data_IF_842064638943
#
_entry.id   IF_842064638943
#
_cell.length_a   1.000
_cell.length_b   1.000
_cell.length_c   1.000
_cell.angle_alpha   90.00
_cell.angle_beta   90.00
_cell.angle_gamma   90.00
#
_symmetry.space_group_name_H-M   'P 1'
#
loop_
_entity.id
_entity.type
_entity.pdbx_description
1 polymer ?
#
# COMPACT_ATOMS: atom_id res chain seq x y z
N UNK A 1 -4.35 -27.73 24.62
CA UNK A 1 -5.26 -26.19 24.22
C UNK A 1 -4.47 -25.56 23.72
N UNK A 2 -3.40 -24.86 24.19
CA UNK A 2 -2.73 -23.65 23.87
C UNK A 2 -2.16 -23.83 22.56
N UNK A 3 -1.40 -25.03 22.27
CA UNK A 3 -0.80 -25.73 21.09
C UNK A 3 -1.57 -25.61 19.70
N UNK A 4 -2.67 -25.84 19.84
CA UNK A 4 -4.54 -25.79 18.74
C UNK A 4 -4.67 -24.35 18.58
N UNK A 5 -4.15 -23.46 19.63
CA UNK A 5 -4.58 -21.85 19.14
C UNK A 5 -3.71 -21.51 18.33
N UNK A 6 -2.76 -21.51 19.00
CA UNK A 6 -0.97 -21.46 18.01
C UNK A 6 -1.88 -21.69 16.51
N UNK A 7 -1.63 -22.79 16.56
CA UNK A 7 -2.00 -23.72 14.94
C UNK A 7 -2.97 -22.51 14.26
N UNK A 8 -4.17 -22.41 14.72
CA UNK A 8 -5.30 -21.72 14.04
C UNK A 8 -4.89 -20.37 13.76
N UNK A 9 -3.54 -19.32 14.69
CA UNK A 9 -3.60 -18.01 14.82
C UNK A 9 -2.70 -18.10 13.42
N UNK A 10 -1.48 -19.17 13.32
CA UNK A 10 -0.44 -19.27 12.60
C UNK A 10 -1.47 -19.08 11.04
N UNK A 11 -2.74 -20.18 11.12
CA UNK A 11 -3.18 -20.14 9.69
C UNK A 11 -3.42 -19.22 9.25
N UNK A 12 -4.34 -18.42 10.26
CA UNK A 12 -5.41 -17.35 9.62
C UNK A 12 -4.30 -16.06 9.10
N UNK A 13 -2.79 -16.12 10.07
CA UNK A 13 -2.31 -14.90 9.82
C UNK A 13 -1.74 -15.36 8.19
N UNK A 14 -1.35 -16.54 8.41
CA UNK A 14 -0.84 -17.24 6.65
C UNK A 14 -1.46 -16.55 5.43
N UNK A 15 -3.22 -16.92 5.54
CA UNK A 15 -3.90 -16.57 4.80
C UNK A 15 -4.19 -14.87 4.42
N UNK A 16 -4.32 -14.15 5.66
CA UNK A 16 -4.27 -12.82 5.68
C UNK A 16 -2.83 -12.38 4.70
N UNK A 17 -1.64 -12.56 4.88
CA UNK A 17 -0.52 -12.49 4.52
C UNK A 17 -0.91 -12.14 3.10
N UNK A 18 -1.21 -13.58 2.57
CA UNK A 18 -1.29 -13.84 0.92
C UNK A 18 -2.90 -13.01 0.67
N UNK A 19 -3.73 -12.18 1.29
CA UNK A 19 -4.45 -11.06 0.62
C UNK A 19 -3.43 -9.53 0.84
N UNK A 20 -3.15 -9.56 2.14
CA UNK A 20 -2.01 -8.41 1.78
C UNK A 20 -0.84 -8.62 0.91
N UNK A 21 -0.15 -9.14 0.34
CA UNK A 21 0.63 -9.23 -0.75
C UNK A 21 -0.15 -9.48 -2.09
N UNK A 22 -1.50 -9.37 -2.50
CA UNK A 22 -2.26 -9.27 -3.52
C UNK A 22 -2.66 -7.88 -3.50
N UNK A 23 -3.43 -7.48 -2.34
CA UNK A 23 -3.88 -6.08 -2.01
C UNK A 23 -2.08 -5.19 -2.36
N UNK A 24 -1.52 -5.63 -2.01
CA UNK A 24 0.27 -4.48 -2.09
C UNK A 24 0.39 -4.35 -3.50
N UNK A 25 0.24 -5.54 -4.51
CA UNK A 25 0.59 -5.70 -5.44
C UNK A 25 -0.29 -4.57 -6.38
N UNK A 26 -1.83 -5.10 -6.60
CA UNK A 26 -2.65 -4.00 -7.12
C UNK A 26 -2.16 -2.82 -6.63
N UNK A 27 -2.02 -2.50 -5.50
CA UNK A 27 -2.23 -1.38 -5.35
C UNK A 27 -0.73 -0.57 -5.74
N UNK A 28 0.31 -1.31 -6.15
CA UNK A 28 1.70 -0.90 -6.95
C UNK A 28 1.88 -0.60 -8.35
N UNK A 29 0.72 -1.62 -8.90
CA UNK A 29 -0.10 -1.34 -10.39
C UNK A 29 -0.70 -0.34 -10.86
N UNK A 30 -1.34 0.00 -9.57
CA UNK A 30 -2.26 1.23 -10.11
C UNK A 30 -1.96 2.51 -9.66
N UNK A 31 -0.87 2.72 -8.45
CA UNK A 31 -0.75 3.91 -8.26
C UNK A 31 0.44 4.14 -8.18
N UNK A 32 1.74 3.39 -9.64
CA UNK A 32 2.80 3.90 -9.71
C UNK A 32 2.48 4.88 -10.89
N UNK A 33 1.80 5.25 -11.63
CA UNK A 33 1.27 6.23 -12.31
C UNK A 33 0.96 7.21 -11.51
N UNK A 34 0.35 6.84 -10.78
CA UNK A 34 -0.50 8.55 -9.62
C UNK A 34 0.71 9.07 -8.61
N UNK A 35 1.87 8.70 -8.38
CA UNK A 35 2.72 8.96 -7.89
C UNK A 35 3.69 10.05 -8.47
N UNK A 36 3.79 9.57 -9.56
CA UNK A 36 4.63 10.74 -10.68
C UNK A 36 3.35 12.18 -11.12
N UNK A 37 2.26 11.90 -10.96
CA UNK A 37 1.32 12.94 -10.95
C UNK A 37 1.64 13.58 -9.61
N UNK A 38 1.61 13.22 -8.62
CA UNK A 38 1.10 13.74 -7.18
C UNK A 38 2.32 14.04 -6.48
N UNK A 39 3.74 13.52 -7.34
CA UNK A 39 4.76 14.24 -6.23
C UNK A 39 5.31 13.42 -5.00
N UNK A 40 4.39 12.71 -4.81
CA UNK A 40 4.74 12.25 -3.08
C UNK A 40 5.40 10.22 -3.48
N UNK A 41 5.91 10.62 -2.68
CA UNK A 41 7.11 9.08 -2.97
C UNK A 41 6.48 8.14 -1.88
N UNK A 42 5.87 9.03 -1.08
CA UNK A 42 5.12 8.37 0.45
C UNK A 42 4.22 6.91 0.17
N UNK A 43 3.57 7.41 -0.87
CA UNK A 43 2.32 6.19 -1.38
C UNK A 43 3.21 4.84 -1.70
N UNK A 44 4.30 5.03 -2.57
CA UNK A 44 5.13 3.73 -3.25
C UNK A 44 5.57 2.84 -2.10
N UNK A 45 6.40 3.85 -1.07
CA UNK A 45 7.18 3.51 -0.14
C UNK A 45 6.11 2.84 0.85
N UNK A 46 4.84 3.28 1.23
CA UNK A 46 4.18 2.01 2.08
C UNK A 46 3.90 1.27 1.43
N UNK A 47 3.30 1.35 0.33
CA UNK A 47 3.09 0.16 -1.02
C UNK A 47 4.14 -0.99 -0.50
N UNK A 48 5.16 -1.01 -0.77
CA UNK A 48 6.23 -1.43 -1.14
C UNK A 48 6.94 -2.27 0.51
N UNK A 49 6.12 -1.12 1.55
CA UNK A 49 6.93 -1.90 2.90
C UNK A 49 5.82 -2.79 3.19
N UNK A 50 4.77 -2.26 2.90
CA UNK A 50 3.46 -3.55 3.16
C UNK A 50 3.71 -4.64 2.45
N UNK A 51 4.18 -5.14 0.67
CA UNK A 51 4.03 -6.24 0.23
C UNK A 51 5.43 -6.63 0.84
N UNK A 52 6.72 -6.20 1.77
CA UNK A 52 7.70 -6.82 2.07
C UNK A 52 7.52 -7.22 3.27
N UNK A 53 6.25 -6.83 4.49
CA UNK A 53 5.77 -6.89 5.21
C UNK A 53 5.10 -8.47 4.73
N UNK A 54 4.18 -8.68 4.19
CA UNK A 54 3.10 -9.93 3.68
C UNK A 54 3.97 -11.14 3.31
N UNK A 55 5.13 -10.60 2.47
CA UNK A 55 5.97 -11.64 2.12
C UNK A 55 6.73 -12.27 3.22
N UNK A 56 7.11 -11.09 4.11
CA UNK A 56 8.00 -11.82 4.97
C UNK A 56 7.23 -13.15 6.16
N UNK A 57 6.16 -12.42 6.50
CA UNK A 57 5.22 -13.18 7.58
C UNK A 57 4.89 -14.39 6.45
N UNK A 58 4.58 -14.41 5.66
CA UNK A 58 4.32 -16.00 4.71
C UNK A 58 5.88 -16.75 4.70
N UNK A 59 6.85 -16.24 4.47
CA UNK A 59 8.00 -16.97 4.98
C UNK A 59 8.33 -17.35 6.31
N UNK A 60 7.62 -16.58 7.19
CA UNK A 60 7.89 -17.25 8.71
C UNK A 60 6.59 -18.07 9.07
N UNK A 61 5.31 -18.74 8.42
CA UNK A 61 4.45 -19.34 8.38
C UNK A 61 5.09 -20.73 8.75
N UNK A 62 5.91 -21.40 7.91
CA UNK A 62 6.29 -22.41 8.41
C UNK A 62 7.10 -22.92 9.68
N UNK A 63 7.49 -22.02 10.13
CA UNK A 63 8.59 -21.51 11.37
C UNK A 63 7.00 -21.13 12.39
N UNK A 64 6.17 -20.67 12.29
CA UNK A 64 4.94 -20.86 13.20
C UNK A 64 4.82 -22.23 13.25
N UNK A 65 3.88 -23.14 12.07
CA UNK A 65 3.63 -24.20 12.28
C UNK A 65 4.30 -25.39 13.35
N UNK A 66 6.15 -24.86 12.97
CA UNK A 66 7.17 -26.11 13.66
C UNK A 66 7.42 -25.72 14.89
N UNK A 67 6.79 -24.05 15.51
CA UNK A 67 6.83 -23.72 16.46
C UNK A 67 5.44 -24.78 17.58
N UNK A 68 4.65 -24.76 16.97
CA UNK A 68 3.16 -25.50 17.37
C UNK A 68 3.73 -26.99 18.11
N UNK A 69 4.58 -27.33 16.71
CA UNK A 69 5.00 -29.25 16.78
C UNK A 69 5.63 -28.89 17.71
N UNK A 70 6.93 -28.40 18.25
CA UNK A 70 7.94 -28.18 18.69
C UNK A 70 7.69 -28.02 20.15
N UNK A 71 8.81 -29.05 20.92
CA UNK A 71 8.37 -29.05 22.32
C UNK A 71 9.89 -28.29 22.65
N UNK A 72 10.75 -27.45 21.38
CA UNK A 72 12.41 -27.34 21.91
C UNK A 72 11.85 -25.49 21.68
N UNK A 73 12.79 -25.17 22.49
CA UNK A 73 12.50 -23.49 22.94
C UNK A 73 12.75 -23.02 22.11
N UNK A 74 13.86 -23.10 21.64
CA UNK A 74 14.73 -21.99 20.74
C UNK A 74 13.89 -21.66 19.29
N UNK A 75 13.57 -22.68 19.14
CA UNK A 75 12.24 -22.24 17.86
C UNK A 75 11.05 -21.26 17.90
N UNK A 76 10.42 -21.64 18.93
CA UNK A 76 9.47 -20.94 19.49
C UNK A 76 9.60 -19.78 19.74
N UNK A 77 10.88 -19.07 20.47
CA UNK A 77 11.75 -18.01 20.42
C UNK A 77 11.92 -17.29 19.30
N UNK A 78 12.85 -17.64 17.92
CA UNK A 78 13.25 -17.07 17.05
C UNK A 78 11.81 -17.14 16.26
N UNK A 79 10.91 -17.57 16.22
CA UNK A 79 9.67 -17.47 15.57
C UNK A 79 8.71 -15.74 16.39
N UNK A 80 9.31 -15.90 17.62
CA UNK A 80 8.34 -14.20 18.71
C UNK A 80 8.82 -13.89 18.18
N UNK A 81 10.15 -13.56 17.71
CA UNK A 81 11.46 -12.67 17.73
C UNK A 81 11.17 -12.06 15.70
N UNK A 82 10.88 -12.64 15.09
CA UNK A 82 10.57 -12.53 13.66
C UNK A 82 9.58 -11.79 13.73
N UNK A 83 8.09 -12.69 14.39
CA UNK A 83 7.02 -12.08 14.11
C UNK A 83 7.06 -10.40 15.19
N UNK A 84 7.52 -10.09 16.22
CA UNK A 84 7.84 -9.06 16.54
C UNK A 84 8.09 -7.54 16.00
N UNK A 85 9.65 -8.39 14.86
CA UNK A 85 9.56 -6.87 13.96
C UNK A 85 8.97 -6.94 12.52
N UNK A 86 7.60 -8.06 12.71
CA UNK A 86 6.37 -7.65 11.39
C UNK A 86 5.87 -7.30 12.15
N UNK A 87 5.48 -7.33 13.58
CA UNK A 87 4.42 -5.68 14.15
C UNK A 87 5.01 -4.29 13.94
N UNK A 88 6.52 -4.25 14.14
CA UNK A 88 6.96 -3.31 13.90
C UNK A 88 6.73 -2.57 12.88
N UNK A 89 7.03 -3.15 11.51
CA UNK A 89 7.43 -2.82 10.38
C UNK A 89 5.79 -2.82 9.77
N UNK A 90 4.39 -3.39 10.28
CA UNK A 90 3.05 -2.99 10.24
C UNK A 90 2.87 -1.95 10.69
N UNK A 91 3.23 -1.63 11.91
CA UNK A 91 3.21 0.00 12.62
C UNK A 91 3.82 0.72 11.64
N UNK A 92 5.02 1.13 10.78
CA UNK A 92 5.48 1.84 10.19
C UNK A 92 4.53 1.82 9.13
N UNK A 93 3.75 0.58 8.82
CA UNK A 93 2.88 1.08 7.24
C UNK A 93 1.21 1.91 7.21
N UNK A 94 1.16 1.64 8.87
CA UNK A 94 0.03 2.15 9.61
C UNK A 94 -0.05 3.87 9.38
N UNK A 95 1.20 4.30 9.83
CA UNK A 95 1.93 5.99 9.82
C UNK A 95 1.93 6.10 8.26
N UNK A 96 2.30 5.57 7.49
CA UNK A 96 1.75 6.14 6.20
C UNK A 96 0.77 6.02 5.37
N UNK A 97 -0.11 5.47 5.65
CA UNK A 97 -1.39 5.13 5.34
C UNK A 97 -2.19 6.54 6.08
N UNK A 98 -2.14 6.39 7.27
CA UNK A 98 -2.65 7.86 7.91
C UNK A 98 -1.75 9.05 7.11
N UNK A 99 -0.78 9.38 7.39
CA UNK A 99 -0.06 10.32 6.62
C UNK A 99 -0.37 10.96 4.97
N UNK A 100 -1.01 9.53 4.40
CA UNK A 100 -1.65 9.88 2.70
C UNK A 100 -2.94 9.88 2.97
N UNK A 101 -4.21 9.67 3.89
CA UNK A 101 -5.03 10.20 4.03
C UNK A 101 -5.31 11.83 4.34
N UNK A 102 -3.85 12.16 5.36
CA UNK A 102 -4.15 13.25 5.48
C UNK A 102 -3.74 14.30 4.62
N UNK A 103 -2.84 13.70 3.41
CA UNK A 103 -2.57 14.53 2.28
C UNK A 103 -3.69 14.73 1.45
N UNK A 104 -4.34 13.73 1.49
CA UNK A 104 -6.28 13.40 0.84
C UNK A 104 -6.83 14.30 1.18
N UNK A 105 -6.96 14.72 2.56
CA UNK A 105 -8.16 15.47 3.01
C UNK A 105 -7.44 16.47 2.95
N UNK A 106 -6.28 16.98 2.76
CA UNK A 106 -5.77 18.35 3.05
C UNK A 106 -6.00 19.33 1.42
N UNK A 107 -6.29 18.43 0.34
CA UNK A 107 -6.48 18.93 -0.90
C UNK A 107 -5.30 19.44 -1.40
N UNK A 108 -4.05 19.05 -0.81
CA UNK A 108 -3.00 19.31 -1.82
C UNK A 108 -2.76 18.15 -2.78
N UNK A 109 -3.42 17.14 -3.49
CA UNK A 109 -3.12 16.45 -4.16
C UNK A 109 -3.60 17.30 -5.38
N UNK A 110 -4.63 17.99 -5.51
CA UNK A 110 -6.05 18.99 -6.29
C UNK A 110 -4.59 19.78 -6.82
N UNK A 111 -3.54 20.72 -5.84
CA UNK A 111 -2.38 21.63 -6.20
C UNK A 111 -1.24 21.06 -6.82
N UNK A 112 -1.03 19.74 -6.92
CA UNK A 112 0.10 18.95 -7.44
C UNK A 112 -0.62 18.66 -8.82
N UNK A 113 -1.81 17.93 -9.08
CA UNK A 113 -2.43 17.98 -9.91
C UNK A 113 -2.62 19.13 -11.21
N UNK A 114 -2.84 20.19 -10.52
CA UNK A 114 -2.74 21.42 -11.26
C UNK A 114 -1.72 21.86 -11.73
N UNK A 115 -0.63 22.13 -10.63
CA UNK A 115 1.07 22.09 -11.16
C UNK A 115 0.88 20.67 -12.39
N UNK A 116 1.36 19.62 -12.09
CA UNK A 116 1.79 18.95 -13.17
C UNK A 116 1.08 18.85 -14.82
N UNK A 117 -0.17 19.26 -14.77
CA UNK A 117 -1.42 19.05 -15.71
C UNK A 117 -0.21 20.62 -16.68
N UNK A 118 -0.57 21.61 -15.83
CA UNK A 118 -0.25 22.83 -16.39
C UNK A 118 1.24 22.99 -16.90
N UNK A 119 2.07 22.79 -16.12
CA UNK A 119 4.08 22.76 -16.35
C UNK A 119 4.49 21.73 -17.12
N UNK A 120 4.26 20.39 -16.78
CA UNK A 120 4.91 19.40 -17.00
C UNK A 120 4.65 18.46 -18.06
N UNK A 121 2.85 18.43 -18.29
CA UNK A 121 2.59 17.80 -19.43
C UNK A 121 2.89 17.75 -20.46
N UNK A 122 3.10 17.09 -21.53
CA UNK A 122 4.08 17.34 -22.74
C UNK A 122 5.59 17.62 -22.53
N UNK A 123 6.09 17.72 -21.61
CA UNK A 123 7.31 18.14 -21.20
C UNK A 123 8.02 16.97 -21.98
N UNK A 124 8.99 17.09 -23.08
CA UNK A 124 9.69 15.91 -23.30
C UNK A 124 11.02 15.32 -22.45
N UNK A 125 11.17 16.58 -21.43
CA UNK A 125 12.20 15.86 -20.26
C UNK A 125 11.46 15.19 -19.29
N UNK A 126 10.24 15.27 -19.37
CA UNK A 126 9.53 14.08 -18.64
C UNK A 126 8.77 13.77 -19.21
N UNK A 127 8.60 13.20 -20.22
CA UNK A 127 7.55 11.90 -20.66
C UNK A 127 7.25 10.76 -19.82
N UNK A 128 7.72 10.40 -18.63
CA UNK A 128 7.16 9.20 -18.22
C UNK A 128 6.25 10.14 -17.22
N UNK A 129 5.32 11.71 -16.95
CA UNK A 129 4.36 12.24 -16.43
C UNK A 129 3.29 11.96 -17.60
N UNK A 130 3.77 12.58 -18.84
CA UNK A 130 2.79 12.50 -19.70
C UNK A 130 2.26 11.35 -19.94
N UNK A 131 3.16 10.45 -19.89
CA UNK A 131 2.42 8.67 -19.57
C UNK A 131 1.81 8.06 -18.96
N UNK A 132 1.87 8.65 -17.63
CA UNK A 132 1.47 8.32 -16.36
C UNK A 132 -0.52 9.43 -16.59
N UNK A 133 -0.56 10.70 -16.82
CA UNK A 133 -1.55 11.36 -17.19
C UNK A 133 -2.62 10.81 -18.32
N UNK A 134 -1.44 10.26 -19.52
CA UNK A 134 -1.95 9.50 -20.52
C UNK A 134 -3.35 7.81 -20.00
N UNK A 135 -2.38 7.32 -19.60
CA UNK A 135 -3.10 5.82 -18.50
C UNK A 135 -4.33 6.50 -17.49
N UNK A 136 -4.35 7.52 -16.62
CA UNK A 136 -5.12 8.39 -16.18
C UNK A 136 -6.55 8.85 -16.84
N UNK A 137 -6.37 9.11 -18.23
CA UNK A 137 -7.49 9.57 -18.65
C UNK A 137 -7.99 8.17 -19.26
N UNK A 138 -7.08 7.30 -19.92
CA UNK A 138 -7.89 5.69 -20.45
C UNK A 138 -8.51 5.61 -18.95
N UNK A 139 -7.92 5.10 -17.93
CA UNK A 139 -8.32 4.69 -16.65
C UNK A 139 -10.03 5.02 -16.19
N UNK A 140 -10.24 6.40 -15.97
CA UNK A 140 -11.39 6.61 -15.75
C UNK A 140 -12.08 7.18 -16.60
N UNK A 141 -11.78 7.08 -17.78
CA UNK A 141 -12.38 8.00 -19.03
C UNK A 141 -12.39 9.55 -18.74
N UNK A 142 -11.68 10.18 -18.22
CA UNK A 142 -11.86 11.30 -17.67
C UNK A 142 -10.69 12.62 -18.80
N UNK A 143 -11.18 13.56 -18.66
CA UNK A 143 -10.05 14.59 -19.35
C UNK A 143 -9.97 16.03 -18.64
N UNK A 144 -8.56 16.05 -18.34
CA UNK A 144 -8.74 17.41 -17.26
C UNK A 144 -8.75 16.78 -15.86
N UNK A 145 -8.85 17.98 -15.02
CA UNK A 145 -8.61 17.61 -13.86
C UNK A 145 -10.38 18.15 -12.99
N UNK A 146 -11.17 18.64 -13.44
CA UNK A 146 -12.23 19.38 -12.57
C UNK A 146 -13.21 19.55 -13.64
N UNK A 147 -14.71 18.72 -13.83
CA UNK A 147 -15.32 18.46 -14.43
C UNK A 147 -15.83 19.72 -15.28
N UNK A 148 -15.55 21.51 -14.77
CA UNK A 148 -16.36 22.56 -15.37
C UNK A 148 -15.33 23.25 -16.15
N UNK A 149 -13.81 22.60 -15.60
CA UNK A 149 -12.39 23.51 -16.15
C UNK A 149 -11.48 22.48 -17.67
N UNK A 150 -12.03 21.42 -17.81
CA UNK A 150 -10.69 21.03 -18.29
C UNK A 150 -10.55 20.94 -19.67
N UNK A 151 -11.48 21.64 -20.78
CA UNK A 151 -11.14 22.09 -22.05
C UNK A 151 -10.31 23.39 -21.48
N UNK A 152 -10.90 24.51 -20.93
CA UNK A 152 -9.82 25.56 -20.57
C UNK A 152 -8.61 25.64 -19.85
N UNK A 153 -8.67 24.56 -19.29
CA UNK A 153 -7.46 24.25 -18.41
C UNK A 153 -6.40 24.13 -19.51
N UNK A 154 -6.59 22.99 -20.28
CA UNK A 154 -5.43 22.81 -21.16
C UNK A 154 -4.95 23.94 -22.01
N UNK A 155 -5.73 24.93 -22.65
CA UNK A 155 -5.84 26.01 -23.43
C UNK A 155 -4.46 26.84 -22.64
N UNK A 156 -4.48 26.56 -21.27
CA UNK A 156 -3.17 27.50 -20.78
C UNK A 156 -2.18 26.40 -20.46
N UNK A 157 -2.09 25.32 -20.63
CA UNK A 157 -1.51 24.27 -20.54
C UNK A 157 0.44 24.45 -21.21
N UNK A 158 1.57 23.88 -20.93
CA UNK A 158 2.48 24.37 -21.95
C UNK A 158 2.55 23.15 -23.05
N UNK A 159 2.00 21.93 -22.70
CA UNK A 159 1.73 21.31 -23.98
C UNK A 159 0.78 22.21 -25.01
N UNK A 160 -0.35 22.65 -24.25
CA UNK A 160 -0.98 23.40 -26.10
C UNK A 160 -0.38 24.41 -26.50
N UNK A 161 0.14 25.16 -25.64
CA UNK A 161 1.63 26.16 -26.31
C UNK A 161 2.62 25.83 -26.89
N UNK A 162 3.22 24.49 -26.80
CA UNK A 162 4.26 24.20 -27.63
C UNK A 162 3.91 22.94 -28.56
N UNK A 163 2.75 22.67 -28.43
CA UNK A 163 2.30 21.50 -29.99
C UNK A 163 2.06 22.66 -30.94
N UNK A 164 1.89 21.38 -31.99
CA UNK A 164 2.51 21.64 -33.36
C UNK A 164 1.50 23.16 -33.72
N UNK A 165 2.43 23.67 -34.32
CA UNK A 165 2.20 25.11 -35.18
C UNK A 165 1.34 24.78 -36.12
N UNK A 166 0.75 23.81 -36.94
CA UNK A 166 -0.22 23.90 -37.65
C UNK A 166 -1.24 24.13 -37.21
N UNK A 167 -2.75 24.38 -37.91
CA UNK A 167 -3.69 24.70 -37.51
C UNK A 167 -4.76 23.58 -38.48
N UNK A 168 -5.81 22.63 -37.90
CA UNK A 168 -6.14 23.31 -36.47
C UNK A 168 -5.93 22.65 -35.16
N UNK A 169 -5.64 22.91 -34.39
CA UNK A 169 -5.07 23.02 -33.05
C UNK A 169 -6.18 21.86 -32.06
N UNK A 170 -5.72 20.64 -31.39
CA UNK A 170 -6.65 20.33 -30.78
C UNK A 170 -7.02 20.57 -29.60
N UNK A 171 -7.92 20.73 -28.86
CA UNK A 171 -8.28 21.22 -27.29
C UNK A 171 -8.00 20.92 -26.79
N UNK A 172 -7.52 19.45 -26.62
CA UNK A 172 -7.36 18.56 -25.51
C UNK A 172 -6.25 17.22 -26.18
N UNK A 173 -5.57 16.74 -25.37
CA UNK A 173 -4.17 15.45 -25.59
C UNK A 173 -5.12 14.30 -26.40
N UNK A 174 -4.63 13.94 -27.30
CA UNK A 174 -5.20 12.79 -28.06
C UNK A 174 -6.03 11.19 -26.94
N UNK A 175 -4.88 11.07 -25.79
CA UNK A 175 -5.50 10.28 -24.40
C UNK A 175 -6.39 10.83 -23.67
N UNK A 176 -7.09 11.98 -23.75
CA UNK A 176 -8.83 12.18 -23.82
C UNK A 176 -9.22 11.82 -24.45
N UNK A 177 -10.62 11.09 -23.70
CA UNK A 177 -12.12 10.92 -25.55
C UNK A 177 -12.49 12.06 -25.32
N UNK A 178 -13.00 12.45 -26.57
CA UNK A 178 -13.98 13.28 -27.48
C UNK A 178 -15.58 13.35 -26.82
N UNK A 179 -15.80 11.94 -26.17
CA UNK A 179 -16.92 12.18 -25.54
C UNK A 179 -16.98 12.70 -23.98
N UNK A 180 -15.66 12.51 -23.02
CA UNK A 180 -15.82 13.07 -21.98
C UNK A 180 -14.97 14.21 -21.78
N UNK A 181 -14.93 14.97 -22.08
CA UNK A 181 -13.97 16.28 -22.08
C UNK A 181 -14.48 17.59 -21.03
N UNK A 182 -15.55 16.99 -20.52
CA UNK A 182 -16.01 17.58 -18.85
C UNK A 182 -16.27 16.51 -17.94
N UNK A 183 -15.75 15.40 -17.96
CA UNK A 183 -15.70 14.69 -16.77
C UNK A 183 -14.39 15.14 -15.87
N UNK A 184 -14.06 15.23 -15.14
CA UNK A 184 -12.43 15.42 -14.33
C UNK A 184 -12.09 14.37 -13.81
N UNK A 185 -10.56 14.34 -13.49
CA UNK A 185 -10.32 12.66 -13.04
C UNK A 185 -9.76 12.83 -11.61
N UNK A 186 -9.93 14.27 -10.85
CA UNK A 186 -9.98 14.55 -9.94
C UNK A 186 -10.16 13.57 -8.65
N UNK A 187 -12.52 13.53 -8.59
CA UNK A 187 -13.36 12.74 -8.12
C UNK A 187 -12.61 10.98 -7.94
N UNK A 188 -12.60 10.88 -9.15
CA UNK A 188 -12.18 9.10 -9.31
C UNK A 188 -10.80 8.90 -8.29
N UNK A 189 -10.22 9.67 -9.24
CA UNK A 189 -8.91 9.35 -7.94
C UNK A 189 -8.52 9.28 -6.75
N UNK A 190 -9.43 10.24 -6.17
CA UNK A 190 -9.44 10.64 -4.78
C UNK A 190 -9.78 9.36 -3.80
N UNK A 191 -11.62 9.03 -4.82
CA UNK A 191 -11.90 7.68 -4.06
C UNK A 191 -11.20 6.52 -4.11
N UNK A 192 -10.12 6.08 -5.03
CA UNK A 192 -9.33 4.94 -5.46
C UNK A 192 -8.45 5.26 -4.01
N UNK A 193 -7.36 6.44 -3.75
CA UNK A 193 -6.41 6.73 -3.06
C UNK A 193 -6.82 6.88 -1.70
N UNK A 194 -8.49 6.98 -1.41
CA UNK A 194 -8.59 7.04 -0.11
C UNK A 194 -9.23 5.68 0.16
N UNK A 195 -9.73 4.75 -0.66
CA UNK A 195 -9.83 3.14 -0.70
C UNK A 195 -8.67 2.33 -0.22
N UNK A 196 -7.42 3.09 -1.07
CA UNK A 196 -6.25 2.15 -0.94
C UNK A 196 -6.05 2.60 0.78
N UNK A 197 -5.72 3.90 1.17
CA UNK A 197 -5.56 4.31 2.49
C UNK A 197 -6.17 3.42 3.34
N UNK A 198 -7.54 3.72 3.26
CA UNK A 198 -8.43 3.25 4.26
C UNK A 198 -8.10 1.19 4.29
N UNK A 199 -8.00 0.63 3.05
CA UNK A 199 -6.86 -0.78 3.37
C UNK A 199 -6.19 -0.96 3.75
N UNK A 200 -5.41 0.05 3.65
CA UNK A 200 -3.77 0.17 3.84
C UNK A 200 -3.85 -0.16 5.65
N UNK A 201 -4.28 1.19 6.13
CA UNK A 201 -4.68 1.24 7.81
C UNK A 201 -5.52 0.29 8.38
N UNK A 202 -6.75 -0.27 7.70
CA UNK A 202 -7.41 -1.74 8.41
C UNK A 202 -6.50 -2.84 8.39
N UNK A 203 -5.38 -2.98 7.15
CA UNK A 203 -5.23 -4.30 6.97
C UNK A 203 -3.67 -4.19 7.73
N UNK A 204 -3.07 -3.44 8.06
CA UNK A 204 -1.91 -2.86 8.85
C UNK A 204 -2.53 -3.55 10.28
N UNK A 205 -3.94 -2.58 10.81
CA UNK A 205 -3.80 -2.76 12.43
C UNK A 205 -4.75 -3.91 12.20
N UNK A 206 -4.94 -4.71 11.78
CA UNK A 206 -5.58 -6.46 11.80
C UNK A 206 -4.36 -7.05 12.03
N UNK A 207 -3.62 -6.80 11.15
CA UNK A 207 -1.90 -7.90 11.32
C UNK A 207 -1.40 -7.17 12.32
N UNK A 208 -1.09 -6.28 12.90
CA UNK A 208 -0.28 -5.83 13.95
C UNK A 208 -0.99 -6.64 15.15
N UNK A 209 -2.25 -6.42 15.54
CA UNK A 209 -3.49 -7.47 16.86
C UNK A 209 -3.23 -8.75 16.21
N UNK A 210 -2.98 -9.59 15.29
CA UNK A 210 -3.03 -10.80 15.29
C UNK A 210 -1.13 -11.53 15.13
N UNK A 211 -0.30 -10.44 14.87
CA UNK A 211 0.76 -10.74 15.61
C UNK A 211 1.48 -10.95 16.86
N UNK A 212 0.83 -9.92 17.37
CA UNK A 212 1.19 -9.26 19.21
C UNK A 212 0.49 -10.50 19.15
N UNK A 213 -1.03 -11.08 19.48
CA UNK A 213 -1.44 -12.36 19.61
C UNK A 213 -0.77 -13.36 19.98
N UNK A 214 0.06 -13.70 18.71
CA UNK A 214 1.16 -14.86 18.29
C UNK A 214 2.39 -14.29 19.30
N UNK A 215 2.79 -13.42 19.46
CA UNK A 215 3.74 -13.09 20.24
C UNK A 215 3.75 -13.26 21.94
N UNK A 216 2.80 -12.94 22.21
CA UNK A 216 1.59 -13.31 23.50
C UNK A 216 1.52 -14.81 23.85
N UNK A 217 1.55 -15.23 23.24
CA UNK A 217 0.91 -16.84 23.12
C UNK A 217 2.32 -17.21 23.40
N UNK A 218 3.13 -17.12 22.42
CA UNK A 218 4.82 -17.53 22.39
C UNK A 218 5.48 -17.55 23.26
N UNK A 219 5.19 -15.93 24.57
CA UNK A 219 6.17 -15.93 25.48
C UNK A 219 5.40 -16.60 26.56
N UNK A 220 4.18 -16.65 26.43
CA UNK A 220 3.21 -17.78 27.50
C UNK A 220 4.30 -19.08 27.41
N UNK A 221 3.56 -19.96 25.98
CA UNK A 221 4.22 -20.73 25.83
C UNK A 221 5.50 -21.28 26.48
N UNK A 222 6.52 -20.25 26.16
CA UNK A 222 8.05 -20.52 26.77
C UNK A 222 8.00 -20.48 28.02
N UNK A 223 7.55 -19.94 28.65
CA UNK A 223 7.63 -19.43 30.63
C UNK A 223 7.18 -20.60 30.42
N UNK A 224 5.70 -21.16 30.12
CA UNK A 224 5.11 -22.87 30.71
C UNK A 224 6.30 -23.99 30.40
N UNK A 225 6.77 -23.62 29.47
CA UNK A 225 7.72 -25.05 28.80
C UNK A 225 9.26 -24.52 29.74
N UNK A 226 9.34 -23.46 29.80
CA UNK A 226 10.60 -23.20 30.93
C UNK A 226 10.69 -23.50 32.70
N UNK A 227 9.30 -23.56 32.98
CA UNK A 227 9.02 -23.70 34.41
C UNK A 227 8.43 -25.31 34.37
N UNK A 228 8.34 -26.08 33.16
CA UNK A 228 8.27 -27.31 33.18
C UNK A 228 9.53 -27.60 33.45
N UNK A 229 10.50 -27.32 32.78
CA UNK A 229 11.75 -28.03 32.69
C UNK A 229 12.90 -27.46 33.91
N UNK A 230 12.53 -26.94 34.46
CA UNK A 230 13.09 -26.84 35.86
C UNK A 230 12.45 -27.70 36.67
N UNK A 231 10.92 -28.36 36.92
CA UNK A 231 10.55 -28.83 37.62
C UNK A 231 10.80 -30.42 37.32
N UNK A 232 11.04 -30.40 35.56
CA UNK A 232 11.98 -31.92 35.66
C UNK A 232 12.83 -32.46 35.91
N UNK A 233 14.20 -31.60 35.92
CA UNK A 233 15.14 -31.43 36.48
C UNK A 233 15.52 -32.00 38.03
N UNK A 234 14.64 -31.43 38.63
CA UNK A 234 14.38 -31.72 40.36
C UNK A 234 14.23 -33.10 40.30
N UNK A 235 13.55 -33.76 39.62
CA UNK A 235 12.75 -35.31 39.38
C UNK A 235 13.99 -36.80 39.06
N UNK A 236 15.33 -36.26 38.73
CA UNK A 236 16.17 -37.05 38.37
C UNK A 236 16.92 -37.20 39.87
N UNK A 237 17.07 -38.09 40.36
CA UNK A 237 18.34 -38.63 41.63
C UNK A 237 19.75 -38.57 40.84
#
# INVERSE_FOLDING_TARGET
MVRLVILLLVSTTAIFSVGVVGFSIRALAELEFATTIIGSRELLTAASVMLAVGAFALVTAPLGLLSAMATYSPITLTYAILMFFICLLSIVGCCFGFRLRNEIDSGVILEWMNYSLQTEYGNPFADDLTFSWDQLHEKYACCGITDQRSPTAWLNSYWFMTYDSRWPRPRVPPSCCSTCETKGCYKPLLRDLHYYSKGTILVSSIMAFLCLLNVFLCFFTHKFLFDNRIHGESLIP
#
